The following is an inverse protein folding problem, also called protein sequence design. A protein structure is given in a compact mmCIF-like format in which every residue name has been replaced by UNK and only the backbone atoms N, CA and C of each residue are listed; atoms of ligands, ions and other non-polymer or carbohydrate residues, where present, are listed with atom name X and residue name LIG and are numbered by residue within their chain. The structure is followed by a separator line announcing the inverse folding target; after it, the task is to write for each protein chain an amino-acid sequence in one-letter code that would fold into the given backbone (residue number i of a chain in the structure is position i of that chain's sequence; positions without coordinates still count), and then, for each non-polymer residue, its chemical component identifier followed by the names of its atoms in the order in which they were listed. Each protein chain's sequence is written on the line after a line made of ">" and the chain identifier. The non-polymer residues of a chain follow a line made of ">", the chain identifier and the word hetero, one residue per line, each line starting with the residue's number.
data_IF_061835306126
#
_entry.id   IF_061835306126
#
_cell.length_a   1.000
_cell.length_b   1.000
_cell.length_c   1.000
_cell.angle_alpha   90.00
_cell.angle_beta   90.00
_cell.angle_gamma   90.00
#
_symmetry.space_group_name_H-M   'P 1'
#
loop_
_entity.id
_entity.type
_entity.pdbx_description
1 polymer ?
#
# COMPACT_ATOMS: atom_id res chain seq x y z
N UNK A 1 -24.36 9.18 -7.90
CA UNK A 1 -23.01 9.49 -7.32
C UNK A 1 -22.01 8.15 -8.04
N UNK A 2 -20.90 8.98 -8.70
CA UNK A 2 -19.47 7.62 -8.73
C UNK A 2 -18.82 7.67 -7.67
N UNK A 3 -18.85 6.21 -6.99
CA UNK A 3 -18.25 5.91 -5.85
C UNK A 3 -17.07 6.50 -5.69
N UNK A 4 -16.14 7.04 -5.15
CA UNK A 4 -14.62 7.82 -5.14
C UNK A 4 -13.55 6.42 -4.29
N UNK A 5 -13.02 6.30 -5.49
CA UNK A 5 -11.81 5.17 -4.92
C UNK A 5 -11.01 5.62 -3.70
N UNK A 6 -10.66 4.55 -3.53
CA UNK A 6 -9.65 4.79 -2.14
C UNK A 6 -8.69 5.51 -2.80
N UNK A 7 -8.11 5.67 -4.27
CA UNK A 7 -7.25 6.24 -4.43
C UNK A 7 -7.27 7.76 -4.55
N UNK A 8 -7.99 8.37 -5.59
CA UNK A 8 -8.87 9.86 -5.44
C UNK A 8 -9.16 10.36 -3.58
N UNK A 9 -9.39 9.50 -2.95
CA UNK A 9 -9.55 10.10 -1.46
C UNK A 9 -8.33 10.17 -0.97
N UNK A 10 -6.57 9.22 -1.34
CA UNK A 10 -5.99 9.46 -1.00
C UNK A 10 -5.40 10.83 -1.63
N UNK A 11 -5.17 11.13 -2.85
CA UNK A 11 -4.91 12.11 -3.52
C UNK A 11 -5.63 13.33 -3.18
N UNK A 12 -7.24 13.79 -2.79
CA UNK A 12 -7.33 14.59 -2.26
C UNK A 12 -6.58 15.14 -1.31
N UNK A 13 -6.40 14.17 -0.38
CA UNK A 13 -6.04 14.76 1.20
C UNK A 13 -4.29 15.19 0.93
N UNK A 14 -3.53 14.49 0.12
CA UNK A 14 -2.63 14.72 -0.26
C UNK A 14 -2.13 16.21 -0.90
N UNK A 15 -3.35 16.57 -1.67
CA UNK A 15 -3.01 18.12 -2.08
C UNK A 15 -3.54 19.16 -1.55
N UNK A 16 -3.55 19.11 0.04
CA UNK A 16 -3.86 19.64 1.36
C UNK A 16 -2.48 19.61 1.55
N UNK A 17 -1.93 19.18 1.47
CA UNK A 17 -0.30 18.97 1.82
C UNK A 17 1.07 19.08 1.32
N UNK A 18 -0.06 19.45 -0.11
CA UNK A 18 1.42 19.69 -1.24
C UNK A 18 0.76 20.54 -2.27
N UNK A 19 0.76 21.82 -2.20
CA UNK A 19 0.04 22.90 -2.70
C UNK A 19 0.69 22.94 -4.30
N UNK A 20 1.60 22.91 -4.43
CA UNK A 20 2.42 22.93 -5.10
C UNK A 20 2.16 21.80 -6.39
N UNK A 21 0.89 21.13 -6.46
CA UNK A 21 0.49 19.62 -7.11
C UNK A 21 1.02 18.69 -7.72
N UNK A 22 0.81 17.48 -7.92
CA UNK A 22 1.65 16.57 -8.17
C UNK A 22 0.39 15.45 -9.20
N UNK A 23 0.91 14.75 -9.83
CA UNK A 23 0.34 13.77 -10.89
C UNK A 23 0.02 12.12 -10.31
N UNK A 24 -1.39 11.89 -10.68
CA UNK A 24 -0.89 10.49 -10.05
C UNK A 24 -0.57 9.45 -11.29
N UNK A 25 0.24 8.65 -10.97
CA UNK A 25 1.02 7.30 -11.83
C UNK A 25 0.19 6.21 -11.56
N UNK A 26 -0.88 5.67 -12.27
CA UNK A 26 -1.88 4.38 -11.94
C UNK A 26 -0.44 3.11 -12.71
N UNK A 27 0.72 2.43 -12.12
CA UNK A 27 1.14 1.10 -12.55
C UNK A 27 0.04 -0.12 -11.84
N UNK A 28 -1.09 0.38 -11.39
CA UNK A 28 -1.54 -1.02 -11.14
C UNK A 28 -2.20 -2.07 -12.00
N UNK A 29 -2.38 -3.17 -12.23
CA UNK A 29 -3.22 -4.27 -13.11
C UNK A 29 -3.64 -5.13 -12.19
N UNK A 30 -5.34 -5.49 -12.86
CA UNK A 30 -5.79 -6.10 -12.48
C UNK A 30 -5.39 -7.45 -12.45
N UNK A 31 -5.22 -8.83 -11.26
CA UNK A 31 -4.83 -9.89 -11.65
C UNK A 31 -2.95 -9.63 -11.09
N UNK A 32 -2.54 -8.42 -10.89
CA UNK A 32 -1.59 -8.29 -10.40
C UNK A 32 -0.93 -9.24 -9.57
N UNK A 33 0.06 -9.88 -9.26
CA UNK A 33 1.09 -10.58 -7.88
C UNK A 33 2.16 -9.88 -7.72
N UNK A 34 3.05 -10.09 -6.72
CA UNK A 34 3.99 -9.81 -6.33
C UNK A 34 5.04 -9.98 -7.19
N UNK A 35 5.42 -10.92 -7.69
CA UNK A 35 6.22 -10.93 -9.29
C UNK A 35 6.32 -9.34 -10.47
N UNK A 36 5.12 -9.42 -10.46
CA UNK A 36 4.78 -8.22 -11.01
C UNK A 36 5.46 -6.72 -10.95
N UNK A 37 5.41 -6.68 -9.50
CA UNK A 37 5.82 -5.48 -8.54
C UNK A 37 7.12 -5.73 -8.45
N UNK A 38 7.78 -6.40 -8.74
CA UNK A 38 9.30 -6.85 -8.65
C UNK A 38 9.89 -6.30 -10.09
N UNK A 39 9.42 -7.60 -11.50
CA UNK A 39 9.94 -7.59 -12.40
C UNK A 39 9.49 -6.45 -13.48
N UNK A 40 8.04 -5.27 -13.04
CA UNK A 40 7.48 -4.93 -13.93
C UNK A 40 7.46 -3.55 -13.56
N UNK A 41 6.60 -3.52 -12.28
CA UNK A 41 5.78 -2.37 -12.30
C UNK A 41 7.11 -0.89 -11.33
N UNK A 42 7.80 -1.50 -10.53
CA UNK A 42 9.15 -0.91 -9.68
C UNK A 42 9.56 -0.42 -10.88
N UNK A 43 10.71 -1.52 -11.36
CA UNK A 43 11.21 -0.76 -12.87
C UNK A 43 10.83 0.13 -13.64
N UNK A 44 9.54 0.13 -14.00
CA UNK A 44 8.56 1.62 -14.50
C UNK A 44 8.52 2.61 -13.89
N UNK A 45 8.36 2.33 -12.52
CA UNK A 45 8.80 3.56 -11.74
C UNK A 45 10.04 4.32 -11.54
N UNK A 46 10.91 3.31 -12.12
CA UNK A 46 12.34 3.66 -11.67
C UNK A 46 12.82 4.96 -13.24
N UNK A 47 12.15 4.14 -14.02
CA UNK A 47 12.16 5.15 -15.32
C UNK A 47 11.66 6.63 -15.38
N UNK A 48 10.73 6.76 -14.47
CA UNK A 48 10.11 8.00 -14.61
C UNK A 48 10.68 9.04 -14.34
N UNK A 49 11.11 10.27 -14.79
CA UNK A 49 12.29 11.27 -14.30
C UNK A 49 11.53 12.19 -13.49
N UNK A 50 10.79 11.76 -12.70
CA UNK A 50 10.22 12.93 -11.13
C UNK A 50 9.94 11.98 -10.06
N UNK A 51 10.75 12.95 -9.20
CA UNK A 51 10.20 12.35 -7.83
C UNK A 51 9.03 11.83 -7.14
N UNK A 52 9.38 10.60 -6.50
CA UNK A 52 8.31 10.25 -5.77
C UNK A 52 8.01 10.93 -4.45
N UNK A 53 6.30 11.73 -4.29
CA UNK A 53 6.34 12.11 -2.98
C UNK A 53 5.53 11.68 -2.23
N UNK A 54 4.77 10.30 -2.70
CA UNK A 54 3.78 9.89 -2.30
C UNK A 54 3.35 7.99 -3.07
N UNK A 55 2.97 7.13 -2.53
CA UNK A 55 2.34 5.67 -2.83
C UNK A 55 1.91 4.98 -2.50
N UNK A 56 1.21 4.20 -3.22
CA UNK A 56 1.00 2.66 -2.29
C UNK A 56 0.96 1.54 -3.24
N UNK A 57 1.55 0.84 -2.31
CA UNK A 57 1.48 -0.59 -3.39
C UNK A 57 0.72 -1.36 -2.36
N UNK A 58 -0.85 -1.95 -3.02
CA UNK A 58 -1.49 -2.64 -2.49
C UNK A 58 -1.59 -4.46 -3.58
N UNK A 59 -0.96 -5.28 -2.78
CA UNK A 59 -1.01 -6.44 -4.06
C UNK A 59 -0.69 -7.64 -3.39
N UNK A 60 -0.76 -8.99 -3.49
CA UNK A 60 -0.26 -10.22 -2.95
C UNK A 60 -2.11 -11.16 -2.38
N UNK A 61 -2.85 -10.72 -2.67
CA UNK A 61 -4.60 -11.38 -2.70
C UNK A 61 -4.62 -12.66 -4.28
N UNK A 62 -3.54 -11.78 -4.87
CA UNK A 62 -3.83 -13.07 -6.12
C UNK A 62 -2.39 -13.50 -6.53
N UNK A 63 -1.61 -14.12 -5.32
CA UNK A 63 -0.61 -14.34 -5.14
C UNK A 63 -1.00 -15.71 -3.99
N UNK A 64 -2.38 -15.08 -3.02
CA UNK A 64 -3.12 -16.08 -2.15
C UNK A 64 -3.95 -17.23 -3.01
N UNK A 65 -4.55 -16.25 -3.66
CA UNK A 65 -5.68 -17.36 -4.90
C UNK A 65 -5.21 -18.65 -5.58
N UNK A 66 -4.04 -17.73 -6.24
CA UNK A 66 -3.47 -18.76 -7.00
C UNK A 66 -2.25 -19.35 -7.24
N UNK A 67 -1.50 -19.31 -5.87
CA UNK A 67 -0.17 -20.23 -5.42
C UNK A 67 -0.41 -20.80 -4.44
N UNK A 68 0.05 -22.21 -4.01
CA UNK A 68 0.40 -23.11 -3.00
C UNK A 68 1.22 -23.13 -2.49
N UNK A 69 2.33 -22.45 -3.17
CA UNK A 69 3.95 -22.03 -2.53
C UNK A 69 3.81 -21.01 -1.86
N UNK A 70 3.21 -21.04 -0.43
CA UNK A 70 3.31 -20.38 0.55
C UNK A 70 4.84 -19.38 0.97
N UNK A 71 5.82 -19.96 1.44
CA UNK A 71 7.31 -19.78 1.34
C UNK A 71 7.90 -19.08 0.25
N UNK A 72 7.61 -19.00 -0.84
CA UNK A 72 7.73 -17.86 -2.14
C UNK A 72 7.05 -16.88 -1.89
N UNK A 73 5.76 -16.90 -1.60
CA UNK A 73 4.98 -15.36 -1.74
C UNK A 73 5.88 -14.94 -0.56
N UNK A 74 5.82 -15.73 0.58
CA UNK A 74 6.58 -14.81 1.79
C UNK A 74 7.76 -14.10 1.87
N UNK A 75 8.83 -15.14 1.04
CA UNK A 75 9.89 -14.44 0.46
C UNK A 75 9.69 -12.98 -0.65
N UNK A 76 8.44 -13.20 -1.49
CA UNK A 76 8.29 -11.93 -2.35
C UNK A 76 7.83 -10.98 -1.95
N UNK A 77 7.07 -11.06 -0.51
CA UNK A 77 6.18 -9.90 0.47
C UNK A 77 8.11 -8.71 0.94
N UNK A 78 8.67 -10.06 1.24
CA UNK A 78 10.27 -9.19 2.23
C UNK A 78 10.39 -8.51 0.86
N UNK A 79 10.74 -9.27 -0.69
CA UNK A 79 11.36 -8.72 -1.43
C UNK A 79 10.57 -7.35 -1.81
N UNK A 80 9.43 -7.44 -2.02
CA UNK A 80 8.48 -5.94 -2.52
C UNK A 80 8.86 -4.91 -1.76
N UNK A 81 8.95 -5.02 -0.36
CA UNK A 81 9.17 -4.05 1.14
C UNK A 81 10.36 -3.69 0.77
N UNK A 82 11.21 -4.34 0.72
CA UNK A 82 13.06 -3.74 0.82
C UNK A 82 13.26 -3.28 -0.55
N UNK A 83 12.07 -3.49 -1.69
CA UNK A 83 12.59 -2.31 -3.10
C UNK A 83 11.47 -1.82 -3.32
N UNK A 84 10.98 -1.28 -2.23
CA UNK A 84 9.68 -0.18 -2.19
C UNK A 84 10.41 1.13 -2.35
N UNK A 85 10.42 2.09 -3.19
CA UNK A 85 11.17 3.18 -2.96
C UNK A 85 10.73 3.97 -2.00
N UNK A 86 11.17 4.79 -1.02
CA UNK A 86 11.02 6.27 0.04
C UNK A 86 9.83 6.39 0.00
N UNK A 87 8.80 6.73 0.65
CA UNK A 87 7.60 7.55 0.57
C UNK A 87 6.53 6.67 -0.77
N UNK A 88 6.81 5.44 -0.21
CA UNK A 88 5.46 4.36 -1.15
C UNK A 88 5.54 3.51 0.41
N UNK A 89 4.43 3.72 0.12
CA UNK A 89 4.19 2.16 1.90
C UNK A 89 2.90 1.30 1.17
N UNK A 90 3.13 0.30 1.62
CA UNK A 90 2.72 -1.27 1.62
C UNK A 90 1.41 -1.67 1.83
N UNK A 91 0.01 -1.69 1.68
CA UNK A 91 -0.77 -2.48 2.10
C UNK A 91 -0.96 -3.57 2.65
N UNK A 92 -1.31 -4.37 3.77
CA UNK A 92 -2.02 -5.44 4.23
C UNK A 92 -2.70 -6.25 3.46
N UNK A 93 -2.80 -6.94 3.02
CA UNK A 93 -4.19 -8.26 2.41
C UNK A 93 -5.34 -7.95 3.15
N UNK A 94 -6.51 -7.60 2.86
CA UNK A 94 -7.77 -7.33 3.31
C UNK A 94 -8.47 -8.27 3.98
N UNK A 95 -8.07 -9.70 3.67
CA UNK A 95 -8.53 -11.05 4.10
C UNK A 95 -8.66 -11.29 5.27
N UNK A 96 -9.85 -10.50 6.25
CA UNK A 96 -10.31 -10.90 7.44
C UNK A 96 -10.41 -12.48 7.74
N UNK A 97 -10.67 -12.88 6.58
CA UNK A 97 -11.54 -14.59 7.09
C UNK A 97 -10.24 -15.49 6.77
N UNK A 98 -8.97 -15.02 6.07
CA UNK A 98 -8.15 -16.25 5.68
C UNK A 98 -7.10 -16.48 6.46
N UNK A 99 -6.88 -17.30 7.08
CA UNK A 99 -5.46 -17.54 7.96
C UNK A 99 -4.48 -17.35 7.27
N UNK A 100 -4.47 -17.78 5.90
CA UNK A 100 -3.18 -17.80 4.96
C UNK A 100 -2.73 -16.12 5.17
N UNK A 101 -3.85 -15.27 4.76
CA UNK A 101 -3.93 -13.40 5.00
C UNK A 101 -3.27 -13.30 6.09
N UNK A 102 -3.84 -13.60 7.33
CA UNK A 102 -3.48 -13.51 8.13
C UNK A 102 -1.59 -13.99 8.63
N UNK A 103 -1.52 -14.86 8.58
CA UNK A 103 -0.06 -15.26 8.08
C UNK A 103 0.88 -14.40 7.78
N UNK A 104 0.24 -14.37 6.88
CA UNK A 104 1.13 -13.49 5.85
C UNK A 104 1.39 -12.10 6.16
N UNK A 105 0.14 -11.22 7.09
CA UNK A 105 0.18 -10.34 7.31
C UNK A 105 0.66 -9.75 8.51
N UNK A 106 0.79 -10.77 9.48
CA UNK A 106 2.31 -10.99 10.47
C UNK A 106 3.53 -11.16 10.16
N UNK A 107 3.46 -11.86 9.25
CA UNK A 107 4.69 -11.86 8.36
C UNK A 107 5.43 -9.86 7.74
N UNK A 108 4.37 -9.67 7.28
CA UNK A 108 4.70 -8.18 6.61
C UNK A 108 4.78 -6.91 7.44
N UNK A 109 4.01 -7.30 8.42
CA UNK A 109 4.51 -6.47 9.80
C UNK A 109 5.68 -6.61 10.22
N UNK A 110 5.62 -7.63 10.90
CA UNK A 110 7.35 -8.02 11.43
C UNK A 110 8.63 -7.48 10.59
N UNK A 111 8.40 -7.79 9.49
CA UNK A 111 9.29 -7.53 8.29
C UNK A 111 9.29 -5.74 8.41
N UNK A 112 7.77 -5.45 8.00
CA UNK A 112 8.18 -3.71 8.23
C UNK A 112 8.49 -2.94 9.28
N UNK A 113 8.48 -3.30 10.12
CA UNK A 113 8.87 -2.97 11.32
C UNK A 113 10.38 -3.36 11.63
N UNK A 114 10.70 -4.35 11.11
CA UNK A 114 12.60 -4.76 11.23
C UNK A 114 13.30 -3.56 10.25
N UNK A 115 12.83 -2.98 8.95
CA UNK A 115 12.98 -2.05 8.36
C UNK A 115 12.72 -0.65 8.81
N UNK A 116 11.95 -0.29 9.30
CA UNK A 116 11.84 0.78 10.18
C UNK A 116 10.56 1.69 9.14
N UNK A 117 9.92 0.86 8.27
CA UNK A 117 8.97 1.30 7.31
C UNK A 117 7.04 1.21 7.62
N UNK A 118 6.84 2.13 7.67
CA UNK A 118 4.95 2.08 7.89
C UNK A 118 4.56 1.51 6.87
N UNK A 119 3.37 0.44 7.64
CA UNK A 119 2.83 -0.57 6.54
C UNK A 119 0.98 0.49 6.92
N UNK A 120 0.34 0.40 5.24
CA UNK A 120 -1.50 0.62 5.70
C UNK A 120 -1.54 -0.15 6.26
N UNK A 121 -2.02 -0.73 7.11
CA UNK A 121 -3.09 -1.82 7.58
C UNK A 121 -4.24 -1.89 7.78
N UNK A 122 -4.85 -2.17 6.37
CA UNK A 122 -6.23 -2.08 5.90
C UNK A 122 -6.77 -3.33 6.89
N UNK A 123 -5.63 -4.51 6.69
CA UNK A 123 -6.99 -5.58 7.43
C UNK A 123 -6.94 -5.43 8.89
N UNK A 124 -6.22 -4.80 9.82
CA UNK A 124 -6.44 -4.79 11.35
C UNK A 124 -7.79 -3.04 11.40
N UNK A 125 -7.74 -2.27 10.52
CA UNK A 125 -8.93 -1.37 10.14
C UNK A 125 -9.98 -2.14 9.91
N UNK A 126 -9.92 -3.32 8.82
CA UNK A 126 -11.24 -4.27 8.51
C UNK A 126 -11.16 -5.42 9.64
N UNK A 127 -12.39 -4.96 10.36
CA UNK A 127 -12.62 -6.40 11.47
C UNK A 127 -13.75 -6.72 10.73
N UNK A 128 -14.06 -6.12 10.08
CA UNK A 128 -15.43 -7.17 9.07
C UNK A 128 -16.03 -6.02 7.66
N UNK A 129 -16.29 -7.18 6.79
CA UNK A 129 -16.42 -6.20 5.57
C UNK A 129 -18.59 -5.86 5.73
N UNK A 130 -18.87 -6.47 6.72
CA UNK A 130 -20.52 -6.01 6.74
C UNK A 130 -20.42 -4.36 6.83
N UNK A 131 -21.41 -3.87 5.39
CA UNK A 131 -21.46 -2.65 5.78
C UNK A 131 -20.66 -1.61 4.95
N UNK A 132 -19.39 -2.64 4.45
CA UNK A 132 -17.69 -1.96 3.58
C UNK A 132 -17.61 -2.47 2.41
N UNK A 133 -18.53 -3.58 1.91
CA UNK A 133 -18.45 -4.30 1.01
C UNK A 133 -19.57 -3.73 -0.12
N UNK A 134 -19.13 -3.47 -2.08
CA UNK A 134 -20.07 -3.39 -2.88
C UNK A 134 -20.86 -4.58 -3.16
N UNK A 135 -22.13 -4.06 -4.10
CA UNK A 135 -22.73 -5.21 -4.37
C UNK A 135 -22.22 -6.33 -5.04
N UNK A 136 -21.40 -6.27 -5.84
CA UNK A 136 -20.50 -7.31 -6.47
C UNK A 136 -19.65 -8.13 -5.51
N UNK A 137 -19.66 -8.16 -3.96
CA UNK A 137 -19.09 -9.23 -2.96
C UNK A 137 -17.71 -9.09 -2.99
N UNK A 138 -16.94 -8.59 -3.81
CA UNK A 138 -15.45 -8.75 -4.15
C UNK A 138 -14.81 -7.60 -3.48
N UNK A 139 -15.39 -6.11 -3.71
CA UNK A 139 -14.70 -4.74 -4.19
C UNK A 139 -15.62 -3.89 -2.73
N UNK A 140 -14.96 -3.14 -2.49
CA UNK A 140 -15.37 -2.05 -1.17
C UNK A 140 -16.44 -1.45 -1.85
N UNK A 141 -17.28 -1.09 -0.89
CA UNK A 141 -18.00 0.32 -1.07
C UNK A 141 -17.52 1.74 -0.67
N UNK A 142 -17.94 2.64 -1.03
CA UNK A 142 -17.87 3.92 -0.66
C UNK A 142 -17.13 4.07 1.44
N UNK A 143 -18.03 3.44 1.84
CA UNK A 143 -17.71 3.19 3.32
C UNK A 143 -16.19 2.19 3.34
N UNK A 144 -15.93 1.41 2.26
CA UNK A 144 -15.09 0.55 2.71
C UNK A 144 -13.73 1.23 1.98
N UNK A 145 -13.96 2.01 1.01
CA UNK A 145 -12.64 3.17 0.32
C UNK A 145 -12.38 4.19 1.03
N UNK A 146 -13.22 4.34 2.20
CA UNK A 146 -12.74 5.72 3.15
C UNK A 146 -11.93 5.16 3.87
N UNK A 147 -12.72 3.36 4.58
CA UNK A 147 -11.54 2.98 5.19
C UNK A 147 -10.33 2.91 4.74
N UNK A 148 -9.89 2.69 3.83
CA UNK A 148 -8.56 2.35 3.29
C UNK A 148 -7.90 3.22 2.92
N UNK A 149 -8.79 4.61 1.93
CA UNK A 149 -8.39 5.61 2.32
C UNK A 149 -7.52 6.54 3.33
N UNK A 150 -7.89 6.64 4.38
CA UNK A 150 -7.65 6.74 5.73
C UNK A 150 -6.73 6.02 6.60
N UNK A 151 -6.62 4.70 6.26
CA UNK A 151 -5.20 4.10 6.76
C UNK A 151 -4.31 4.33 5.72
N UNK A 152 -4.41 4.53 4.61
CA UNK A 152 -3.58 4.75 3.63
C UNK A 152 -2.71 6.13 3.60
N UNK A 153 -3.58 7.05 4.04
CA UNK A 153 -3.30 8.31 3.98
C UNK A 153 -2.03 8.47 5.40
N UNK A 154 -2.37 7.65 6.48
CA UNK A 154 -1.68 7.73 7.68
C UNK A 154 -0.71 7.48 7.60
N UNK A 155 -0.29 6.03 7.23
CA UNK A 155 0.83 5.63 6.67
C UNK A 155 1.73 6.53 6.00
N UNK A 156 0.99 7.07 4.69
CA UNK A 156 2.05 7.89 4.04
C UNK A 156 2.57 9.43 4.70
N UNK A 157 1.65 9.63 5.56
CA UNK A 157 1.79 10.99 6.60
C UNK A 157 3.15 10.76 7.47
N UNK A 158 3.03 9.30 8.31
CA UNK A 158 4.15 9.28 8.88
C UNK A 158 5.39 8.90 8.45
N UNK A 159 5.36 8.46 7.39
CA UNK A 159 6.77 8.18 6.53
C UNK A 159 7.15 9.25 6.48
N UNK A 160 6.50 10.31 5.65
CA UNK A 160 6.52 11.93 5.45
C UNK A 160 7.09 12.49 6.45
N UNK A 161 6.80 12.55 7.33
CA UNK A 161 6.79 13.03 9.02
C UNK A 161 8.56 12.41 9.23
N UNK A 162 8.87 11.30 9.15
CA UNK A 162 10.19 10.47 9.72
C UNK A 162 11.37 11.07 8.87
N UNK A 163 10.92 10.91 7.34
CA UNK A 163 11.78 11.40 6.23
C UNK A 163 12.18 12.79 6.72
N UNK A 164 11.33 13.90 6.59
CA UNK A 164 11.35 15.44 6.90
C UNK A 164 12.36 15.58 8.29
N UNK A 165 12.68 14.38 9.59
CA UNK A 165 13.15 14.45 10.51
C UNK A 165 14.45 14.12 10.42
N UNK A 166 14.66 13.00 9.32
CA UNK A 166 16.23 12.58 9.10
C UNK A 166 17.01 13.55 8.31
N UNK A 167 16.25 14.28 7.20
CA UNK A 167 16.69 15.37 6.66
C UNK A 167 16.88 16.52 7.28
N UNK A 168 16.04 17.02 7.98
CA UNK A 168 16.56 18.26 9.41
C UNK A 168 18.07 17.83 10.08
N UNK A 169 18.09 16.71 10.66
CA UNK A 169 19.08 16.45 11.55
C UNK A 169 20.08 16.45 10.69
N UNK A 170 20.00 15.88 9.09
CA UNK A 170 21.61 15.56 8.57
C UNK A 170 22.04 17.33 8.04
N UNK A 171 21.12 17.95 7.84
CA UNK A 171 21.39 19.53 7.47
C UNK A 171 22.01 20.69 8.44
N UNK A 172 22.20 20.11 9.36
CA UNK A 172 23.27 20.76 10.46
C UNK A 172 24.45 20.84 10.35
N UNK A 173 25.23 20.60 9.17
CA UNK A 173 26.41 20.81 9.30
C UNK A 173 26.90 22.54 8.48
#
# INVERSE_FOLDING_TARGET
>A
SVARSYVQLVADRLHEEVPQGFRILNLSRSGARLGDVLETQLPALASVPNSVIGGICTVGSNDLVRSGRLRQTRRRFTAVLESLPTGIVMATIPDAKSVTAKTMNRHLRSEAERLGQPIADVAAALTSWRGLMAGDGFHPNDAGHRLWARTITTALLEQRCAVRQIVAHNGEF
#
